data_IF_624211909988
#
_entry.id   IF_624211909988
#
_cell.length_a   1.000
_cell.length_b   1.000
_cell.length_c   1.000
_cell.angle_alpha   90.00
_cell.angle_beta   90.00
_cell.angle_gamma   90.00
#
_symmetry.space_group_name_H-M   'P 1'
#
loop_
_entity.id
_entity.type
_entity.pdbx_description
1 polymer ?
#
# COMPACT_ATOMS: atom_id res chain seq x y z
N UNK A 1 -25.48 3.16 -28.37
CA UNK A 1 -25.68 3.29 -27.00
C UNK A 1 -26.31 4.01 -26.03
N UNK A 2 -27.53 3.93 -25.57
CA UNK A 2 -28.01 5.03 -25.01
C UNK A 2 -28.58 5.05 -23.88
N UNK A 3 -27.50 4.31 -22.69
CA UNK A 3 -27.10 4.01 -21.39
C UNK A 3 -25.65 3.23 -21.01
N UNK A 4 -24.51 4.11 -21.31
CA UNK A 4 -23.66 3.62 -20.77
C UNK A 4 -23.09 4.67 -19.09
N UNK A 5 -22.76 4.13 -18.49
CA UNK A 5 -22.65 4.90 -17.09
C UNK A 5 -21.30 4.55 -16.34
N UNK A 6 -20.41 5.13 -16.31
CA UNK A 6 -19.11 5.09 -15.56
C UNK A 6 -19.40 5.34 -14.07
N UNK A 7 -18.40 4.08 -13.34
CA UNK A 7 -18.13 4.36 -11.95
C UNK A 7 -16.59 5.05 -11.11
N UNK A 8 -16.92 6.25 -11.35
CA UNK A 8 -16.01 6.63 -11.68
C UNK A 8 -14.96 6.50 -10.33
N UNK A 9 -14.33 5.47 -10.24
CA UNK A 9 -13.20 5.01 -8.74
C UNK A 9 -12.12 5.70 -8.58
N UNK A 10 -11.76 6.13 -10.02
CA UNK A 10 -10.16 7.33 -9.65
C UNK A 10 -10.47 8.69 -9.47
N UNK A 11 -11.66 8.75 -8.51
CA UNK A 11 -12.20 10.19 -7.78
C UNK A 11 -11.77 9.47 -6.48
N UNK A 12 -11.70 8.64 -5.40
CA UNK A 12 -11.10 8.32 -4.74
C UNK A 12 -9.72 9.03 -4.23
N UNK A 13 -9.18 9.13 -2.76
CA UNK A 13 -8.13 10.06 -2.40
C UNK A 13 -6.99 9.85 -3.17
N UNK A 14 -6.67 8.38 -3.82
CA UNK A 14 -5.72 7.63 -4.20
C UNK A 14 -5.56 7.50 -5.43
N UNK A 15 -6.70 7.92 -6.13
CA UNK A 15 -7.24 7.95 -7.57
C UNK A 15 -7.57 6.46 -7.99
N UNK A 16 -7.81 5.48 -7.23
CA UNK A 16 -8.23 4.15 -7.28
C UNK A 16 -9.36 3.32 -6.61
N UNK A 17 -9.63 2.65 -6.58
CA UNK A 17 -11.00 1.62 -6.19
C UNK A 17 -10.26 0.88 -5.05
N UNK A 18 -8.94 0.83 -4.57
CA UNK A 18 -8.41 0.50 -3.53
C UNK A 18 -8.70 0.87 -2.16
N UNK A 19 -8.64 1.85 -2.43
CA UNK A 19 -9.24 3.15 -1.32
C UNK A 19 -10.08 2.68 -0.23
N UNK A 20 -10.93 1.68 -1.05
CA UNK A 20 -12.52 1.26 -0.53
C UNK A 20 -11.88 0.24 0.85
N UNK A 21 -10.84 -0.50 0.01
CA UNK A 21 -10.86 -1.98 0.71
C UNK A 21 -10.01 -1.38 2.13
N UNK A 22 -8.78 -0.91 1.49
CA UNK A 22 -7.63 -0.20 2.96
C UNK A 22 -8.77 0.81 3.80
N UNK A 23 -9.28 1.50 3.65
CA UNK A 23 -10.08 2.06 4.70
C UNK A 23 -10.94 1.08 5.78
N UNK A 24 -11.10 0.13 5.48
CA UNK A 24 -11.83 -0.85 5.79
C UNK A 24 -10.83 -1.60 6.61
N UNK A 25 -9.51 -1.61 6.02
CA UNK A 25 -8.57 -2.87 6.35
C UNK A 25 -8.15 -2.16 7.88
N UNK A 26 -7.49 -0.90 7.44
CA UNK A 26 -6.78 0.13 8.33
C UNK A 26 -7.34 0.31 9.55
N UNK A 27 -8.91 0.42 9.30
CA UNK A 27 -10.06 0.95 10.84
C UNK A 27 -9.86 -0.28 11.47
N UNK A 28 -9.55 -1.58 10.95
CA UNK A 28 -10.02 -2.93 11.89
C UNK A 28 -8.83 -2.82 12.31
N UNK A 29 -7.65 -2.42 11.48
CA UNK A 29 -5.90 -2.49 12.44
C UNK A 29 -5.62 -1.76 13.28
N UNK A 30 -6.45 -0.52 13.19
CA UNK A 30 -6.54 0.32 14.67
C UNK A 30 -7.13 -0.06 15.80
N UNK A 31 -8.65 -0.90 15.65
CA UNK A 31 -9.28 -1.18 16.44
C UNK A 31 -8.55 -2.12 17.10
N UNK A 32 -7.45 -3.10 16.49
CA UNK A 32 -6.62 -4.38 17.04
C UNK A 32 -5.26 -3.42 17.31
N UNK A 33 -4.64 -2.21 17.97
CA UNK A 33 -3.95 -1.76 17.94
C UNK A 33 -2.65 -1.81 16.90
N UNK A 34 -2.83 -2.00 16.23
CA UNK A 34 -1.76 -2.13 14.94
C UNK A 34 -1.16 -0.70 14.54
N UNK A 35 0.33 -0.88 15.48
CA UNK A 35 1.05 1.00 15.21
C UNK A 35 2.08 0.49 13.74
N UNK A 36 2.40 -0.43 13.37
CA UNK A 36 3.26 -0.65 12.11
C UNK A 36 2.55 -2.03 10.85
N UNK A 37 2.61 -1.85 9.69
CA UNK A 37 2.40 -2.88 8.89
C UNK A 37 3.24 -2.81 7.77
N UNK A 38 3.05 -4.10 6.79
CA UNK A 38 3.88 -4.38 5.63
C UNK A 38 3.03 -4.33 4.71
N UNK A 39 3.41 -3.76 2.81
CA UNK A 39 2.83 -4.04 2.05
C UNK A 39 3.69 -3.98 1.09
N UNK A 40 3.44 -4.97 -0.26
CA UNK A 40 4.92 -5.28 -0.95
C UNK A 40 4.00 -4.85 -2.51
N UNK A 41 3.10 -4.22 -2.80
CA UNK A 41 3.15 -3.16 -4.15
C UNK A 41 3.48 -1.82 -4.40
N UNK A 42 4.18 -2.02 -5.31
CA UNK A 42 4.18 -0.13 -5.58
C UNK A 42 3.13 0.55 -6.85
N UNK A 43 2.39 -0.39 -6.61
CA UNK A 43 0.65 0.20 -7.17
C UNK A 43 -0.11 1.03 -6.69
N UNK A 44 -1.57 1.02 -6.96
CA UNK A 44 -2.42 1.66 -6.54
C UNK A 44 -2.66 0.77 -4.90
N UNK A 45 -2.14 -0.53 -4.65
CA UNK A 45 -2.76 -0.91 -3.12
C UNK A 45 -1.67 -0.20 -2.33
N UNK A 46 -0.02 0.06 -3.10
CA UNK A 46 0.57 0.43 -2.29
C UNK A 46 0.40 1.99 -1.89
N UNK A 47 -0.17 3.04 -2.91
CA UNK A 47 -0.14 4.14 -2.68
C UNK A 47 -1.70 4.36 -1.83
N UNK A 48 -2.31 3.20 -2.43
CA UNK A 48 -3.92 3.62 -1.05
C UNK A 48 -3.34 3.16 0.59
N UNK A 49 -2.35 1.95 0.98
CA UNK A 49 -2.03 1.48 1.80
C UNK A 49 -1.18 2.82 2.55
N UNK A 50 0.20 3.52 2.04
CA UNK A 50 0.58 4.74 2.43
C UNK A 50 -0.36 5.44 2.82
N UNK A 51 -1.14 6.07 2.12
CA UNK A 51 -2.35 7.44 2.15
C UNK A 51 -2.72 7.19 3.92
N UNK A 52 -3.68 5.76 3.67
CA UNK A 52 -4.60 5.82 4.79
C UNK A 52 -3.89 5.13 5.58
N UNK A 53 -2.76 4.70 5.96
CA UNK A 53 -1.85 4.36 7.08
C UNK A 53 -1.56 5.54 7.62
N UNK A 54 -0.88 6.50 7.10
CA UNK A 54 -0.39 7.71 7.20
C UNK A 54 -2.12 8.70 7.98
N UNK A 55 -2.60 8.38 7.52
CA UNK A 55 -3.97 9.33 8.35
C UNK A 55 -4.21 8.44 9.57
N UNK A 56 -4.30 6.96 10.00
CA UNK A 56 -4.27 6.25 10.78
C UNK A 56 -3.78 6.43 11.88
N UNK A 57 -2.16 6.90 11.52
CA UNK A 57 -0.85 6.93 12.60
C UNK A 57 -0.53 5.54 12.31
N UNK A 58 -0.55 4.80 11.48
CA UNK A 58 0.16 3.59 11.78
C UNK A 58 1.44 3.86 10.08
N UNK A 59 2.39 3.38 11.16
CA UNK A 59 3.76 3.14 9.48
C UNK A 59 3.65 2.13 8.67
N UNK A 60 3.76 2.50 7.48
CA UNK A 60 3.63 1.48 6.52
C UNK A 60 4.94 1.31 5.96
N UNK A 61 5.68 0.21 6.13
CA UNK A 61 6.44 -0.68 5.27
C UNK A 61 6.11 -1.15 4.15
N UNK A 62 6.69 -0.36 2.86
CA UNK A 62 6.46 -0.84 1.47
C UNK A 62 7.22 -1.05 0.57
N UNK A 63 7.05 -2.68 0.32
CA UNK A 63 8.20 -3.10 -0.50
C UNK A 63 7.82 -3.04 -2.35
N UNK A 64 8.97 -2.80 -3.23
CA UNK A 64 8.62 -2.34 -4.46
C UNK A 64 9.72 -3.27 -5.41
N UNK A 65 9.30 -3.17 -6.51
CA UNK A 65 10.72 -3.79 -7.25
C UNK A 65 11.48 -1.94 -7.41
N UNK A 66 12.84 -2.24 -7.19
CA UNK A 66 13.94 -1.26 -7.67
C UNK A 66 14.20 -0.61 -8.60
N UNK A 67 13.18 -0.89 -10.27
CA UNK A 67 12.94 -0.03 -11.17
C UNK A 67 11.82 0.26 -10.99
N UNK A 68 11.23 0.37 -10.24
CA UNK A 68 9.29 0.73 -10.54
C UNK A 68 9.25 2.22 -10.81
N UNK A 69 8.31 2.48 -11.43
CA UNK A 69 8.57 4.01 -12.20
C UNK A 69 8.41 5.06 -11.15
N UNK A 70 9.24 5.73 -11.22
CA UNK A 70 9.32 7.01 -10.15
C UNK A 70 7.80 7.67 -10.02
N UNK A 71 7.55 8.13 -10.68
CA UNK A 71 6.03 8.93 -10.76
C UNK A 71 4.92 7.37 -9.62
N UNK A 72 5.15 6.65 -9.43
CA UNK A 72 4.39 5.53 -8.86
C UNK A 72 5.11 5.84 -6.93
N UNK A 73 6.29 5.24 -6.97
CA UNK A 73 6.91 5.63 -5.72
C UNK A 73 6.71 7.35 -5.47
N UNK A 74 6.90 8.39 -6.39
CA UNK A 74 6.83 9.73 -5.57
C UNK A 74 5.15 9.36 -4.82
N UNK A 75 4.11 8.91 -5.58
CA UNK A 75 3.01 8.51 -4.58
C UNK A 75 2.91 8.12 -3.40
N UNK A 76 3.75 6.72 -3.10
CA UNK A 76 3.98 6.04 -2.22
C UNK A 76 4.94 7.12 -1.09
N UNK A 77 5.72 7.75 -1.70
CA UNK A 77 6.77 8.22 -0.76
C UNK A 77 5.86 9.62 0.18
N UNK A 78 5.19 10.47 -0.67
CA UNK A 78 4.31 11.42 -0.25
C UNK A 78 3.60 11.86 1.02
N UNK A 79 3.13 10.25 1.23
CA UNK A 79 2.01 9.88 2.44
C UNK A 79 3.40 9.06 3.56
N UNK A 80 4.54 9.40 3.58
CA UNK A 80 5.48 9.30 4.67
C UNK A 80 5.92 7.55 4.72
N UNK A 81 5.60 7.00 3.96
CA UNK A 81 5.64 5.34 4.27
C UNK A 81 7.38 5.33 3.88
N UNK A 82 8.05 4.42 4.46
CA UNK A 82 9.39 3.64 4.56
C UNK A 82 9.05 2.94 3.34
N UNK A 83 9.97 3.39 1.82
CA UNK A 83 10.06 2.57 0.72
C UNK A 83 11.10 1.24 0.90
N UNK A 84 10.68 0.18 0.33
CA UNK A 84 12.14 -0.58 0.61
C UNK A 84 12.39 -1.42 -1.07
N UNK A 85 13.07 -0.78 -1.51
CA UNK A 85 13.58 -1.14 -3.05
C UNK A 85 14.74 -2.41 -2.84
N UNK A 86 13.51 -3.01 -3.93
CA UNK A 86 14.05 -5.29 -4.00
C UNK A 86 14.27 -4.98 -5.72
N UNK A 87 15.85 -5.45 -6.00
CA UNK A 87 15.94 -6.04 -6.79
C UNK A 87 15.87 -7.47 -7.24
N UNK A 88 15.23 -7.52 -8.61
CA UNK A 88 14.50 -8.87 -9.50
C UNK A 88 13.39 -8.71 -9.52
N UNK A 89 12.83 -9.98 -9.60
CA UNK A 89 11.27 -10.59 -9.71
C UNK A 89 9.80 -9.58 -8.53
N UNK A 90 9.17 -9.95 -9.28
CA UNK A 90 7.43 -9.77 -8.38
C UNK A 90 8.05 -10.65 -6.91
N UNK A 91 8.20 -12.03 -7.42
CA UNK A 91 8.38 -13.03 -5.93
C UNK A 91 9.47 -12.69 -5.04
N UNK A 92 10.32 -12.12 -5.65
CA UNK A 92 11.77 -11.64 -4.64
C UNK A 92 10.99 -10.10 -3.88
N UNK A 93 10.55 -9.23 -4.49
CA UNK A 93 10.13 -8.31 -3.66
C UNK A 93 8.84 -9.13 -2.63
N UNK A 94 7.96 -9.96 -2.76
CA UNK A 94 7.11 -10.57 -2.31
C UNK A 94 7.71 -11.31 -0.76
N UNK A 95 8.88 -12.14 -1.16
CA UNK A 95 9.44 -13.06 -0.38
C UNK A 95 10.33 -11.94 0.85
N UNK A 96 11.15 -10.55 -0.05
CA UNK A 96 11.31 -9.73 0.71
C UNK A 96 10.41 -9.03 2.08
N UNK A 97 9.40 -8.72 1.78
CA UNK A 97 8.11 -8.17 2.89
C UNK A 97 8.09 -9.20 3.55
N UNK A 98 7.74 -10.74 2.80
CA UNK A 98 7.29 -11.53 4.37
C UNK A 98 8.12 -12.10 4.95
N UNK A 99 9.48 -12.33 4.59
CA UNK A 99 10.82 -11.71 5.39
C UNK A 99 10.82 -11.13 6.59
N UNK A 100 10.57 -9.91 6.16
CA UNK A 100 10.42 -8.63 6.93
C UNK A 100 9.49 -9.14 8.17
N UNK A 101 8.36 -9.01 7.57
CA UNK A 101 7.00 -9.04 8.57
C UNK A 101 7.36 -10.14 9.21
N UNK A 102 7.64 -11.33 9.36
CA UNK A 102 8.03 -12.33 10.12
C UNK A 102 9.56 -12.30 11.28
N UNK A 103 10.59 -11.49 10.53
CA UNK A 103 11.06 -11.12 11.63
C UNK A 103 10.84 -10.10 12.82
N UNK A 104 10.01 -9.20 12.23
CA UNK A 104 9.58 -8.28 13.18
C UNK A 104 8.08 -8.35 13.68
N UNK A 105 7.76 -9.33 13.39
CA UNK A 105 6.47 -9.80 13.90
C UNK A 105 4.89 -8.47 13.54
N UNK A 106 5.02 -8.40 12.45
CA UNK A 106 4.22 -7.18 11.65
C UNK A 106 3.05 -7.68 10.70
N UNK A 107 2.02 -6.89 10.65
CA UNK A 107 0.68 -7.24 10.07
C UNK A 107 1.28 -6.87 8.48
N UNK A 108 1.09 -8.06 7.95
CA UNK A 108 1.26 -8.30 6.37
C UNK A 108 -0.10 -7.87 6.03
N UNK A 109 -0.05 -7.10 5.10
CA UNK A 109 -1.71 -6.04 4.43
C UNK A 109 -1.10 -6.08 3.15
N UNK A 110 -1.43 -7.03 2.48
CA UNK A 110 -0.90 -6.98 1.09
C UNK A 110 -1.82 -8.07 0.58
#
# INVERSE_FOLDING_TARGET
MRHLHGKLEFLNPTGSFKDRGTAVMLSVAMEHGVTELVEDSSGNAGASVSAYAARAGIKAHVFVPADAPQAKLRQIRVYGSEVHPIEGTRDAVTAAAKDFHRQHGLVYAS
#
